data_IF_922592753372
#
_entry.id   IF_922592753372
#
_cell.length_a   1.000
_cell.length_b   1.000
_cell.length_c   1.000
_cell.angle_alpha   90.00
_cell.angle_beta   90.00
_cell.angle_gamma   90.00
#
_symmetry.space_group_name_H-M   'P 1'
#
loop_
_entity.id
_entity.type
_entity.pdbx_description
1 polymer ?
#
# COMPACT_ATOMS: atom_id res chain seq x y z
N UNK A 1 19.26 -7.83 -21.53
CA UNK A 1 17.94 -7.25 -20.01
C UNK A 1 18.58 -7.25 -19.40
N UNK A 2 17.76 -6.83 -17.99
CA UNK A 2 18.81 -6.92 -16.55
C UNK A 2 18.31 -8.39 -16.07
N UNK A 3 19.33 -8.96 -15.19
CA UNK A 3 18.21 -10.24 -14.58
C UNK A 3 17.13 -9.76 -13.47
N UNK A 4 17.27 -8.68 -13.32
CA UNK A 4 15.88 -8.45 -12.28
C UNK A 4 14.90 -7.96 -13.10
N UNK A 5 14.70 -7.57 -14.16
CA UNK A 5 13.32 -7.39 -15.41
C UNK A 5 12.80 -9.06 -15.75
N UNK A 6 13.90 -9.94 -16.80
CA UNK A 6 13.66 -11.06 -16.60
C UNK A 6 13.31 -12.09 -15.32
N UNK A 7 13.53 -11.81 -14.20
CA UNK A 7 12.84 -12.38 -13.15
C UNK A 7 11.28 -11.98 -12.53
N UNK A 8 11.33 -10.30 -12.91
CA UNK A 8 10.00 -9.70 -12.69
C UNK A 8 8.93 -10.23 -13.60
N UNK A 9 9.32 -10.61 -14.89
CA UNK A 9 8.57 -11.12 -15.86
C UNK A 9 8.31 -12.58 -16.22
N UNK A 10 9.28 -13.21 -15.21
CA UNK A 10 9.24 -14.96 -15.52
C UNK A 10 8.45 -15.66 -14.29
N UNK A 11 8.58 -14.39 -12.74
CA UNK A 11 7.52 -14.81 -11.83
C UNK A 11 5.62 -14.86 -12.42
N UNK A 12 5.08 -14.16 -13.26
CA UNK A 12 4.19 -14.29 -13.58
C UNK A 12 3.30 -13.68 -12.71
N UNK A 13 2.09 -13.90 -13.70
CA UNK A 13 1.12 -12.64 -12.89
C UNK A 13 -0.09 -13.78 -11.51
N UNK A 14 -0.54 -12.85 -10.96
CA UNK A 14 -1.77 -13.15 -9.83
C UNK A 14 -2.92 -12.63 -10.09
N UNK A 15 -4.03 -13.70 -10.13
CA UNK A 15 -5.27 -13.68 -10.91
C UNK A 15 -6.32 -13.38 -9.66
N UNK A 16 -6.65 -11.97 -9.81
CA UNK A 16 -7.93 -12.18 -8.36
C UNK A 16 -9.28 -12.25 -8.70
N UNK A 17 -9.70 -13.70 -8.09
CA UNK A 17 -11.15 -13.59 -8.32
C UNK A 17 -12.13 -12.65 -8.22
N UNK A 18 -12.05 -12.08 -6.98
CA UNK A 18 -12.83 -10.73 -6.58
C UNK A 18 -12.95 -9.82 -7.66
N UNK A 19 -11.40 -9.46 -8.14
CA UNK A 19 -11.76 -8.21 -9.03
C UNK A 19 -11.82 -8.55 -10.56
N UNK A 20 -11.61 -10.17 -10.80
CA UNK A 20 -11.82 -10.68 -12.08
C UNK A 20 -10.40 -9.90 -13.26
N UNK A 21 -9.35 -9.59 -12.89
CA UNK A 21 -8.24 -9.34 -13.25
C UNK A 21 -6.97 -9.59 -13.00
N UNK A 22 -5.81 -9.67 -13.83
CA UNK A 22 -4.51 -10.33 -13.29
C UNK A 22 -3.55 -8.97 -13.26
N UNK A 23 -2.77 -9.32 -12.11
CA UNK A 23 -1.76 -8.14 -11.97
C UNK A 23 -0.46 -9.02 -11.15
N UNK A 24 0.73 -8.12 -12.18
CA UNK A 24 2.06 -8.64 -12.09
C UNK A 24 2.53 -9.50 -10.41
N UNK A 25 2.85 -10.06 -10.48
CA UNK A 25 3.42 -10.12 -8.58
C UNK A 25 4.70 -10.38 -8.76
N UNK A 26 5.70 -9.83 -9.69
CA UNK A 26 7.16 -8.55 -9.36
C UNK A 26 6.73 -7.91 -10.36
N UNK A 27 7.18 -6.16 -10.34
CA UNK A 27 7.06 -5.47 -10.74
C UNK A 27 8.10 -4.41 -10.19
N UNK A 28 8.88 -3.80 -11.47
CA UNK A 28 9.84 -2.91 -11.00
C UNK A 28 9.07 -1.78 -11.66
N UNK A 29 9.18 -0.62 -10.96
CA UNK A 29 8.63 1.03 -11.15
C UNK A 29 10.06 1.68 -11.05
N UNK A 30 10.34 2.36 -11.85
CA UNK A 30 11.20 3.47 -11.55
C UNK A 30 10.74 4.77 -10.55
N UNK A 31 12.00 5.71 -9.97
CA UNK A 31 11.44 6.78 -9.67
C UNK A 31 10.74 8.24 -10.19
N UNK A 32 11.08 8.11 -11.68
CA UNK A 32 10.92 9.10 -12.56
C UNK A 32 9.56 8.49 -12.62
N UNK A 33 9.19 6.79 -13.19
CA UNK A 33 7.59 6.40 -13.21
C UNK A 33 6.46 6.89 -11.93
N UNK A 34 7.25 6.45 -10.45
CA UNK A 34 6.29 7.40 -9.65
C UNK A 34 5.99 8.89 -9.01
N UNK A 35 6.87 9.27 -9.84
CA UNK A 35 7.11 10.64 -9.16
C UNK A 35 6.05 11.14 -11.00
N UNK A 36 5.98 10.58 -11.61
CA UNK A 36 4.90 10.90 -12.72
C UNK A 36 3.26 10.80 -12.27
N UNK A 37 3.59 10.05 -11.70
CA UNK A 37 1.84 9.27 -10.78
C UNK A 37 1.84 8.14 -11.51
N UNK A 38 2.66 7.18 -12.31
CA UNK A 38 2.52 5.91 -12.50
C UNK A 38 2.49 5.37 -10.44
N UNK A 39 1.86 4.08 -10.55
CA UNK A 39 2.31 3.60 -9.29
C UNK A 39 2.11 1.51 -9.68
N UNK A 40 2.18 1.29 -8.60
CA UNK A 40 2.45 -0.30 -8.74
C UNK A 40 0.76 -0.79 -9.43
N UNK A 41 0.44 -2.03 -10.02
CA UNK A 41 -0.78 -2.53 -10.21
C UNK A 41 -1.11 -3.49 -9.02
N UNK A 42 -1.76 -2.90 -8.25
CA UNK A 42 -2.23 -3.83 -7.21
C UNK A 42 -4.08 -4.07 -7.10
N UNK A 43 -4.31 -5.04 -6.62
CA UNK A 43 -6.04 -5.05 -6.60
C UNK A 43 -6.36 -4.17 -5.47
N UNK A 44 -7.48 -3.30 -5.40
CA UNK A 44 -8.13 -2.68 -4.80
C UNK A 44 -8.01 -3.33 -2.87
N UNK A 45 -7.26 -2.74 -2.02
CA UNK A 45 -7.67 -3.19 -0.27
C UNK A 45 -9.04 -2.47 -0.64
N UNK A 46 -9.63 -3.54 0.08
CA UNK A 46 -10.64 -3.53 0.71
C UNK A 46 -10.30 -3.56 2.18
N UNK A 47 -10.29 -2.82 2.88
CA UNK A 47 -10.37 -2.56 4.08
C UNK A 47 -11.49 -3.48 4.65
N UNK A 48 -11.07 -4.79 5.42
CA UNK A 48 -12.47 -6.08 6.26
C UNK A 48 -12.68 -5.05 7.45
N UNK A 49 -12.06 -4.47 8.18
CA UNK A 49 -12.46 -3.64 9.20
C UNK A 49 -13.24 -2.33 9.75
N UNK A 50 -14.01 -2.24 10.27
CA UNK A 50 -14.60 -0.94 10.62
C UNK A 50 -13.50 -0.31 11.13
N UNK A 51 -13.48 1.05 10.95
CA UNK A 51 -12.46 2.60 11.58
C UNK A 51 -12.79 2.75 12.89
N UNK A 52 -12.10 2.70 12.97
CA UNK A 52 -11.82 2.37 14.61
C UNK A 52 -12.64 3.97 15.49
N UNK A 53 -13.08 4.21 16.46
CA UNK A 53 -13.97 5.10 17.04
C UNK A 53 -12.56 6.46 17.40
N UNK A 54 -12.48 7.03 17.17
CA UNK A 54 -11.89 8.64 17.35
C UNK A 54 -11.49 8.33 19.39
N UNK A 55 -10.70 8.09 19.87
CA UNK A 55 -10.77 8.35 21.20
C UNK A 55 -11.19 9.88 21.82
N UNK A 56 -12.27 10.40 22.45
CA UNK A 56 -12.71 11.21 22.96
C UNK A 56 -11.25 11.51 24.01
N UNK A 57 -10.88 13.17 23.58
CA UNK A 57 -9.89 13.79 24.44
C UNK A 57 -10.01 13.59 25.80
N UNK A 58 -9.39 12.90 26.39
CA UNK A 58 -9.52 12.49 27.99
C UNK A 58 -8.62 13.69 28.13
N UNK A 59 -9.38 14.70 29.55
CA UNK A 59 -8.67 16.09 29.52
C UNK A 59 -7.73 15.70 30.87
N UNK A 60 -6.55 15.05 30.25
CA UNK A 60 -5.89 14.64 31.74
C UNK A 60 -5.17 16.52 31.86
N UNK A 61 -5.81 17.01 32.99
CA UNK A 61 -5.37 18.31 33.27
C UNK A 61 -3.97 18.17 33.75
N UNK A 62 -3.11 18.42 32.61
CA UNK A 62 -1.20 18.48 32.98
C UNK A 62 -1.23 19.83 33.73
N UNK A 63 -1.28 19.69 35.35
CA UNK A 63 -1.12 20.59 36.66
C UNK A 63 0.84 20.52 36.29
N UNK A 64 0.64 21.93 35.62
CA UNK A 64 2.17 22.48 35.75
C UNK A 64 2.67 22.30 37.32
N UNK A 65 3.96 21.85 36.91
CA UNK A 65 4.88 21.88 37.79
C UNK A 65 4.70 23.84 38.80
N UNK A 66 4.61 24.33 39.62
CA UNK A 66 4.63 25.66 40.17
C UNK A 66 5.65 25.39 40.78
N UNK A 67 6.70 26.68 40.87
CA UNK A 67 8.18 26.68 40.88
C UNK A 67 8.09 28.00 42.24
#
# INVERSE_FOLDING_TARGET
MTEMLTEATQAGMYTSELWQRSYPRIQIVTIEELLSGHGVELPPSIDPFKRAERAQPNTAEQHGLEL
#
